data_IF_238671541819
#
_entry.id   IF_238671541819
#
_cell.length_a   1.000
_cell.length_b   1.000
_cell.length_c   1.000
_cell.angle_alpha   90.00
_cell.angle_beta   90.00
_cell.angle_gamma   90.00
#
_symmetry.space_group_name_H-M   'P 1'
#
loop_
_entity.id
_entity.type
_entity.pdbx_description
1 polymer ?
#
# COMPACT_ATOMS: atom_id res chain seq x y z
N UNK A 1 1.80 0.87 1.32
CA UNK A 1 0.78 1.43 2.76
C UNK A 1 1.19 1.57 4.02
N UNK A 2 0.46 3.00 4.17
CA UNK A 2 1.81 3.90 5.29
C UNK A 2 0.43 3.95 6.26
N UNK A 3 0.44 3.94 7.45
CA UNK A 3 -0.22 4.74 8.86
C UNK A 3 0.59 6.18 9.07
N UNK A 4 -0.47 7.19 9.05
CA UNK A 4 0.18 8.78 8.97
C UNK A 4 0.76 8.76 10.42
N UNK A 5 0.43 7.84 11.34
CA UNK A 5 0.99 8.07 13.06
C UNK A 5 1.97 7.27 13.18
N UNK A 6 2.70 6.88 12.44
CA UNK A 6 3.93 5.84 12.15
C UNK A 6 4.84 6.58 13.23
N UNK A 7 5.39 6.24 14.49
CA UNK A 7 6.81 6.97 15.18
C UNK A 7 8.14 6.02 14.91
N UNK A 8 7.81 5.36 14.15
CA UNK A 8 8.84 4.59 13.30
C UNK A 8 9.40 4.70 12.61
N UNK A 9 8.70 4.78 10.84
CA UNK A 9 8.75 4.89 9.55
C UNK A 9 7.59 6.25 9.57
N UNK A 10 8.45 7.37 9.25
CA UNK A 10 7.34 8.35 8.78
C UNK A 10 6.61 8.78 7.15
N UNK A 11 6.09 8.90 7.76
CA UNK A 11 4.94 9.02 6.30
C UNK A 11 5.63 9.76 5.02
N UNK A 12 6.66 10.71 5.07
CA UNK A 12 7.18 11.20 3.85
C UNK A 12 8.34 11.03 3.55
N UNK A 13 8.70 9.54 4.39
CA UNK A 13 9.75 8.47 3.68
C UNK A 13 9.24 7.98 2.64
N UNK A 14 7.44 7.24 2.64
CA UNK A 14 6.82 6.71 2.07
C UNK A 14 6.59 7.47 0.64
N UNK A 15 6.45 8.84 1.13
CA UNK A 15 5.48 10.02 0.25
C UNK A 15 7.06 10.23 -0.88
N UNK A 16 8.21 10.23 -0.51
CA UNK A 16 9.54 10.53 -1.23
C UNK A 16 9.69 9.47 -2.35
N UNK A 17 9.22 7.80 -1.42
CA UNK A 17 9.56 6.85 -2.41
C UNK A 17 8.17 6.96 -3.67
N UNK A 18 6.73 7.29 -3.64
CA UNK A 18 5.76 7.28 -4.38
C UNK A 18 6.24 8.21 -5.18
N UNK A 19 6.59 9.65 -5.04
CA UNK A 19 6.99 10.62 -5.88
C UNK A 19 8.21 9.68 -7.04
N UNK A 20 9.16 9.01 -6.11
CA UNK A 20 9.97 8.91 -7.63
C UNK A 20 9.12 7.68 -8.20
N UNK A 21 8.63 6.56 -8.11
CA UNK A 21 8.31 5.76 -8.82
C UNK A 21 6.98 6.39 -9.82
N UNK A 22 6.49 7.14 -9.18
CA UNK A 22 5.38 7.82 -10.24
C UNK A 22 6.13 8.74 -11.06
N UNK A 23 7.27 9.74 -11.29
CA UNK A 23 8.11 10.10 -11.84
C UNK A 23 8.90 8.87 -12.95
N UNK A 24 8.90 7.79 -12.86
CA UNK A 24 9.93 6.45 -13.32
C UNK A 24 8.44 6.24 -13.97
N UNK A 25 7.34 6.60 -14.16
CA UNK A 25 6.05 5.37 -14.82
C UNK A 25 5.96 4.31 -14.43
N UNK A 26 6.52 3.93 -13.53
CA UNK A 26 6.03 2.82 -12.36
C UNK A 26 4.56 2.81 -11.92
N UNK A 27 3.89 1.62 -12.27
CA UNK A 27 2.62 1.16 -11.27
C UNK A 27 2.41 1.49 -9.50
N UNK A 28 2.13 2.48 -9.14
CA UNK A 28 2.28 1.79 -7.92
C UNK A 28 0.71 2.60 -7.41
N UNK A 29 0.13 1.93 -6.24
CA UNK A 29 -1.11 2.39 -5.27
C UNK A 29 -0.38 2.86 -4.12
N UNK A 30 -0.50 3.50 -3.67
CA UNK A 30 -0.54 4.59 -2.52
C UNK A 30 -1.59 4.08 -1.61
N UNK A 31 -1.87 3.79 -0.33
CA UNK A 31 -2.32 3.85 0.60
C UNK A 31 -2.54 4.11 2.37
N UNK A 32 -3.01 5.41 2.59
CA UNK A 32 -2.69 6.34 3.99
C UNK A 32 -3.60 5.79 4.64
N UNK A 33 -3.76 5.27 5.79
CA UNK A 33 -4.62 5.69 6.76
C UNK A 33 -4.21 6.51 8.16
N UNK A 34 -4.66 7.29 7.86
CA UNK A 34 -4.98 8.38 8.96
C UNK A 34 -5.07 8.24 10.46
N UNK A 35 -5.62 7.01 10.99
CA UNK A 35 -5.92 6.39 11.77
C UNK A 35 -5.14 5.68 12.53
N UNK A 36 -3.69 5.22 11.71
CA UNK A 36 -2.87 3.93 12.18
C UNK A 36 -1.79 4.75 12.39
N UNK A 37 -1.13 3.61 12.29
CA UNK A 37 0.97 3.78 12.65
C UNK A 37 1.78 3.09 11.78
N UNK A 38 2.54 2.49 12.85
CA UNK A 38 3.24 1.29 12.53
C UNK A 38 2.63 -0.20 12.42
N UNK A 39 1.76 -0.07 12.67
CA UNK A 39 0.81 -1.14 12.18
C UNK A 39 -0.74 -1.24 12.28
N UNK A 40 -1.52 -1.67 11.74
CA UNK A 40 -3.23 -1.57 11.16
C UNK A 40 -3.83 -2.71 12.72
N UNK A 41 -3.92 -1.92 13.51
CA UNK A 41 -4.73 -2.43 14.76
C UNK A 41 -6.20 -2.70 14.02
N UNK A 42 -7.05 -1.73 13.64
CA UNK A 42 -8.47 -2.09 13.04
C UNK A 42 -8.41 -2.52 11.98
N UNK A 43 -9.73 -3.60 12.57
CA UNK A 43 -10.01 -4.77 11.13
C UNK A 43 -10.18 -4.36 10.04
N UNK A 44 -11.15 -2.85 9.68
CA UNK A 44 -11.69 -2.53 9.05
C UNK A 44 -10.34 -1.75 8.04
N UNK A 45 -9.34 -1.08 8.58
CA UNK A 45 -8.08 -1.13 8.09
C UNK A 45 -7.48 -1.85 7.13
N UNK A 46 -6.71 -3.25 8.15
CA UNK A 46 -6.42 -4.63 7.78
C UNK A 46 -7.84 -4.90 6.73
N UNK A 47 -8.87 -5.20 6.31
CA UNK A 47 -9.34 -5.45 5.53
C UNK A 47 -9.53 -4.69 4.17
N UNK A 48 -9.31 -3.82 4.26
CA UNK A 48 -9.11 -2.61 3.35
C UNK A 48 -7.44 -3.01 2.68
N UNK A 49 -6.73 -3.08 3.51
CA UNK A 49 -5.10 -2.96 3.23
C UNK A 49 -4.92 -4.54 2.53
N UNK A 50 -5.94 -5.79 3.07
CA UNK A 50 -5.75 -7.20 2.16
C UNK A 50 -6.45 -6.98 0.76
N UNK A 51 -7.39 -6.08 0.87
CA UNK A 51 -8.12 -6.08 -0.18
C UNK A 51 -7.73 -5.46 -1.58
N UNK A 52 -7.11 -4.31 -1.36
CA UNK A 52 -6.26 -3.32 -1.97
C UNK A 52 -4.78 -4.00 -2.38
N UNK A 53 -4.41 -4.92 -1.79
CA UNK A 53 -3.32 -5.93 -2.03
C UNK A 53 -3.55 -7.08 -3.32
N UNK A 54 -4.87 -7.65 -2.63
CA UNK A 54 -5.65 -8.67 -3.48
C UNK A 54 -5.46 -8.22 -5.40
N UNK A 55 -6.75 -7.28 -5.15
CA UNK A 55 -6.60 -6.50 -6.15
C UNK A 55 -5.84 -6.15 -7.38
N UNK A 56 -4.45 -5.00 -6.43
CA UNK A 56 -2.87 -4.94 -7.07
C UNK A 56 -2.03 -5.95 -7.89
N UNK A 57 -2.09 -7.60 -6.76
CA UNK A 57 -1.46 -8.79 -7.47
C UNK A 57 -2.61 -9.19 -8.52
N UNK A 58 -3.73 -9.02 -8.73
CA UNK A 58 -4.95 -9.69 -9.60
C UNK A 58 -4.48 -8.55 -10.78
N UNK A 59 -4.45 -7.87 -10.67
CA UNK A 59 -4.06 -6.53 -12.14
C UNK A 59 -2.52 -6.78 -12.71
N UNK A 60 -1.80 -7.29 -11.62
CA UNK A 60 -0.35 -7.33 -12.21
C UNK A 60 0.36 -8.31 -12.22
N UNK A 61 -0.33 -9.70 -11.47
CA UNK A 61 0.12 -10.92 -11.49
C UNK A 61 -0.74 -12.05 -11.43
N UNK A 62 -1.54 -11.98 -12.67
CA UNK A 62 -2.32 -12.61 -13.24
C UNK A 62 -2.03 -14.22 -12.86
N UNK A 63 -3.13 -15.12 -12.01
CA UNK A 63 -2.40 -16.33 -11.73
C UNK A 63 -2.65 -17.14 -13.40
N UNK A 64 -1.16 -17.81 -13.81
CA UNK A 64 -1.17 -18.45 -14.83
C UNK A 64 -2.58 -19.24 -15.04
N UNK A 65 -2.98 -19.35 -16.14
CA UNK A 65 -4.57 -20.36 -16.27
C UNK A 65 -3.50 -21.59 -16.74
N UNK A 66 -3.45 -22.59 -15.82
CA UNK A 66 -2.86 -23.70 -15.69
C UNK A 66 -3.86 -24.34 -16.74
N UNK A 67 -3.69 -24.69 -18.28
CA UNK A 67 -4.32 -25.52 -19.29
C UNK A 67 -3.62 -26.60 -19.06
#
# INVERSE_FOLDING_TARGET
IQGANDPRVLQVESDQIVEAVTKNNVPCKYLLFEDEGHGFVKKKNRLVAAESILDFLNEHLPIGNEQ
#
